data_IF_667948952947
#
_entry.id   IF_667948952947
#
_cell.length_a   1.000
_cell.length_b   1.000
_cell.length_c   1.000
_cell.angle_alpha   90.00
_cell.angle_beta   90.00
_cell.angle_gamma   90.00
#
_symmetry.space_group_name_H-M   'P 1'
#
loop_
_entity.id
_entity.type
_entity.pdbx_description
1 polymer ?
#
# COMPACT_ATOMS: atom_id res chain seq x y z
N UNK A 1 -62.01 17.75 9.85
CA UNK A 1 -61.01 17.97 8.76
C UNK A 1 -60.01 18.90 8.97
N UNK A 2 -59.66 19.05 10.07
CA UNK A 2 -58.06 19.98 10.32
C UNK A 2 -57.16 19.24 10.98
N UNK A 3 -57.58 18.25 11.97
CA UNK A 3 -56.56 16.97 12.11
C UNK A 3 -55.92 16.43 11.14
N UNK A 4 -56.62 16.03 10.02
CA UNK A 4 -55.73 14.68 8.76
C UNK A 4 -54.72 16.28 8.25
N UNK A 5 -55.19 17.42 7.71
CA UNK A 5 -54.31 18.11 7.76
C UNK A 5 -53.05 19.07 8.17
N UNK A 6 -52.97 18.62 9.43
CA UNK A 6 -51.64 18.83 10.19
C UNK A 6 -51.41 17.74 10.41
N UNK A 7 -51.60 16.39 10.52
CA UNK A 7 -51.10 14.74 10.45
C UNK A 7 -50.31 15.01 8.83
N UNK A 8 -50.81 15.03 7.92
CA UNK A 8 -50.42 15.34 6.58
C UNK A 8 -49.33 16.08 6.83
N UNK A 9 -49.50 17.74 7.46
CA UNK A 9 -48.57 18.89 7.30
C UNK A 9 -47.47 18.12 7.74
N UNK A 10 -47.27 17.61 8.64
CA UNK A 10 -46.47 17.04 9.52
C UNK A 10 -45.83 16.00 9.57
N UNK A 11 -46.36 14.75 8.40
CA UNK A 11 -45.90 13.78 7.73
C UNK A 11 -45.01 14.08 6.69
N UNK A 12 -45.36 14.94 5.85
CA UNK A 12 -44.70 15.81 4.52
C UNK A 12 -43.35 17.04 5.05
N UNK A 13 -43.54 17.60 6.31
CA UNK A 13 -42.59 18.18 6.95
C UNK A 13 -41.38 17.42 7.18
N UNK A 14 -41.35 16.08 8.13
CA UNK A 14 -40.49 15.38 8.54
C UNK A 14 -39.42 14.57 7.64
N UNK A 15 -39.85 14.35 6.53
CA UNK A 15 -39.13 13.50 5.50
C UNK A 15 -37.91 13.94 4.72
N UNK A 16 -37.70 15.38 4.87
CA UNK A 16 -37.00 16.24 3.84
C UNK A 16 -35.23 16.36 4.32
N UNK A 17 -35.04 15.87 5.66
CA UNK A 17 -33.99 15.84 6.26
C UNK A 17 -32.64 14.77 6.01
N UNK A 18 -32.91 13.62 5.99
CA UNK A 18 -32.35 12.39 5.97
C UNK A 18 -31.29 12.04 4.52
N UNK A 19 -31.76 13.41 3.45
CA UNK A 19 -30.55 13.13 2.30
C UNK A 19 -29.71 13.40 2.42
N UNK A 20 -28.84 14.25 2.32
CA UNK A 20 -27.98 15.10 2.81
C UNK A 20 -26.87 14.28 3.30
N UNK A 21 -27.49 13.94 4.85
CA UNK A 21 -26.71 12.96 5.56
C UNK A 21 -26.39 11.17 4.78
N UNK A 22 -27.23 11.40 4.13
CA UNK A 22 -26.96 9.56 3.66
C UNK A 22 -26.29 9.74 2.47
N UNK A 23 -25.70 10.90 1.63
CA UNK A 23 -25.31 11.04 0.38
C UNK A 23 -23.28 11.45 1.26
N UNK A 24 -23.85 11.75 2.34
CA UNK A 24 -22.32 12.26 2.70
C UNK A 24 -22.02 10.76 3.33
N UNK A 25 -22.80 10.40 3.91
CA UNK A 25 -22.16 8.66 4.36
C UNK A 25 -21.97 7.85 3.10
N UNK A 26 -22.71 7.80 1.89
CA UNK A 26 -21.89 6.83 0.70
C UNK A 26 -21.11 7.35 0.32
N UNK A 27 -20.71 8.84 0.16
CA UNK A 27 -19.10 9.69 -0.34
C UNK A 27 -18.75 8.68 0.59
N UNK A 28 -17.85 9.02 1.74
CA UNK A 28 -17.23 8.38 2.77
C UNK A 28 -16.83 6.75 2.91
N UNK A 29 -18.31 6.13 2.53
CA UNK A 29 -18.17 4.40 1.96
C UNK A 29 -17.26 4.76 1.33
N UNK A 30 -17.78 5.01 -0.25
CA UNK A 30 -17.28 5.13 -1.65
C UNK A 30 -15.71 5.40 -1.39
N UNK A 31 -15.12 6.10 -0.57
CA UNK A 31 -13.82 6.69 -0.56
C UNK A 31 -12.94 5.65 0.25
N UNK A 32 -13.79 5.04 1.47
CA UNK A 32 -13.04 4.17 2.17
C UNK A 32 -13.44 2.83 1.30
N UNK A 33 -13.46 2.66 0.31
CA UNK A 33 -13.33 1.37 -0.68
C UNK A 33 -12.34 1.81 -1.52
N UNK A 34 -12.17 2.74 -1.99
CA UNK A 34 -10.88 2.75 -2.74
C UNK A 34 -10.39 2.93 -2.25
N UNK A 35 -9.52 3.71 -0.70
CA UNK A 35 -8.27 3.51 -0.10
C UNK A 35 -8.10 2.04 0.07
N UNK A 36 -9.27 1.07 0.51
CA UNK A 36 -8.75 0.03 0.84
C UNK A 36 -7.91 -0.86 -0.36
N UNK A 37 -8.35 -0.56 -1.89
CA UNK A 37 -7.91 -0.42 -3.19
C UNK A 37 -6.93 -0.08 -3.52
N UNK A 38 -6.47 0.82 -2.87
CA UNK A 38 -5.34 2.20 -2.68
C UNK A 38 -3.98 1.03 -2.49
N UNK A 39 -4.76 0.63 -0.85
CA UNK A 39 -3.87 -0.47 0.14
C UNK A 39 -3.17 -1.57 -0.86
N UNK A 40 -3.78 -1.92 -1.19
CA UNK A 40 -3.76 -3.69 -1.85
C UNK A 40 -3.07 -3.46 -3.49
N UNK A 41 -3.37 -2.11 -4.06
CA UNK A 41 -2.10 -2.04 -4.99
C UNK A 41 -0.67 -1.88 -4.84
N UNK A 42 -0.58 -0.65 -3.45
CA UNK A 42 0.81 -0.58 -2.77
C UNK A 42 1.57 -2.18 -2.64
N UNK A 43 0.83 -3.16 -2.03
CA UNK A 43 1.15 -4.35 -1.92
C UNK A 43 1.45 -4.96 -2.41
N UNK A 44 0.27 -5.08 -3.86
CA UNK A 44 0.97 -5.48 -5.25
C UNK A 44 2.15 -5.41 -5.84
N UNK A 45 1.97 -3.91 -5.93
CA UNK A 45 3.48 -3.34 -6.25
C UNK A 45 4.75 -3.53 -5.63
N UNK A 46 4.45 -3.82 -4.36
CA UNK A 46 5.82 -3.95 -3.24
C UNK A 46 6.52 -5.59 -3.90
N UNK A 47 4.97 -6.46 -4.05
CA UNK A 47 5.05 -7.63 -4.13
C UNK A 47 6.27 -7.88 -5.51
N UNK A 48 6.25 -6.78 -6.61
CA UNK A 48 6.29 -7.00 -7.84
C UNK A 48 8.03 -6.49 -8.10
N UNK A 49 8.09 -5.08 -7.37
CA UNK A 49 9.11 -4.20 -7.21
C UNK A 49 10.11 -4.56 -5.95
N UNK A 50 9.63 -5.10 -5.25
CA UNK A 50 10.68 -5.28 -4.02
C UNK A 50 10.72 -4.21 -2.85
N UNK A 51 9.85 -2.97 -3.36
CA UNK A 51 9.90 -1.84 -2.41
C UNK A 51 8.40 -1.11 -3.01
N UNK A 52 7.48 -0.64 -1.98
CA UNK A 52 6.81 0.76 -1.85
C UNK A 52 7.12 1.57 -2.96
N UNK A 53 6.19 2.57 -4.00
CA UNK A 53 6.04 3.08 -4.62
C UNK A 53 6.29 4.21 -4.10
N UNK A 54 7.32 5.65 -4.54
CA UNK A 54 7.40 6.78 -4.07
C UNK A 54 6.27 7.62 -4.52
N UNK A 55 5.95 8.90 -3.61
CA UNK A 55 5.01 9.44 -4.25
C UNK A 55 4.84 10.27 -5.36
N UNK A 56 4.60 10.70 -6.01
CA UNK A 56 4.05 11.52 -7.06
C UNK A 56 4.02 13.22 -6.79
N UNK A 57 5.14 13.69 -6.78
CA UNK A 57 5.60 15.03 -6.24
C UNK A 57 5.20 16.30 -7.51
N UNK A 58 4.86 15.88 -8.59
CA UNK A 58 4.78 17.13 -9.89
C UNK A 58 3.30 16.87 -10.77
N UNK A 59 2.41 15.66 -9.77
CA UNK A 59 0.50 15.54 -10.11
C UNK A 59 0.14 14.93 -11.34
N UNK A 60 1.59 14.34 -12.16
CA UNK A 60 1.52 13.62 -13.09
C UNK A 60 0.90 12.15 -13.29
N UNK A 61 0.23 11.78 -11.88
CA UNK A 61 0.26 10.33 -11.09
C UNK A 61 1.31 9.21 -11.24
N UNK A 62 2.66 9.52 -11.74
CA UNK A 62 3.57 8.30 -11.96
C UNK A 62 4.50 8.93 -10.81
N UNK A 63 5.30 7.51 -10.75
CA UNK A 63 5.96 7.55 -9.11
C UNK A 63 7.19 8.07 -9.56
N UNK A 64 7.53 9.02 -8.87
CA UNK A 64 9.05 10.04 -8.92
C UNK A 64 9.89 9.39 -7.68
N UNK A 65 10.55 8.57 -8.86
CA UNK A 65 11.68 7.77 -7.67
C UNK A 65 13.58 7.73 -8.68
N UNK A 66 13.80 8.22 -7.68
CA UNK A 66 15.79 8.03 -7.72
C UNK A 66 16.11 6.72 -7.49
N UNK A 67 17.70 6.65 -7.04
CA UNK A 67 17.88 5.67 -6.28
C UNK A 67 17.11 5.55 -5.14
N UNK A 68 17.04 6.86 -4.25
CA UNK A 68 16.38 6.87 -2.99
C UNK A 68 14.68 7.62 -3.02
N UNK A 69 14.31 7.34 -2.11
CA UNK A 69 12.90 8.13 -1.83
C UNK A 69 13.43 9.76 -1.55
N UNK A 70 13.62 10.53 -2.30
CA UNK A 70 14.20 11.56 -1.51
C UNK A 70 13.07 12.18 -0.80
N UNK A 71 11.61 12.52 -1.94
CA UNK A 71 10.54 12.97 -1.21
C UNK A 71 9.38 11.99 -0.65
N UNK A 72 9.59 11.63 0.65
CA UNK A 72 8.59 10.52 1.14
C UNK A 72 7.01 10.39 1.36
N UNK A 73 6.94 12.15 1.05
CA UNK A 73 5.04 12.18 0.92
C UNK A 73 5.23 13.24 0.08
N UNK A 74 3.48 13.05 -1.25
CA UNK A 74 3.28 13.97 -1.87
C UNK A 74 2.26 13.06 -2.26
N UNK A 75 1.23 13.20 -3.72
CA UNK A 75 0.16 12.81 -4.36
C UNK A 75 0.42 11.21 -4.30
N UNK A 76 -0.49 10.54 -3.94
CA UNK A 76 -0.66 8.93 -4.87
C UNK A 76 -0.49 8.80 -5.98
N UNK A 77 0.33 8.17 -6.29
CA UNK A 77 0.85 7.71 -7.82
C UNK A 77 -0.60 6.89 -8.59
N UNK A 78 -1.55 7.41 -8.97
CA UNK A 78 -2.55 6.82 -9.18
C UNK A 78 -2.72 6.61 -10.58
N UNK A 79 -1.97 6.91 -11.51
CA UNK A 79 -1.54 6.60 -12.81
C UNK A 79 -1.10 5.19 -13.23
N UNK A 80 -0.09 5.10 -12.67
CA UNK A 80 1.21 3.69 -12.34
C UNK A 80 0.38 2.77 -11.50
N UNK A 81 -0.59 2.63 -10.50
CA UNK A 81 -1.08 1.83 -9.84
C UNK A 81 -2.61 1.73 -10.62
N UNK A 82 -3.15 2.43 -11.27
CA UNK A 82 -4.32 1.92 -12.32
C UNK A 82 -5.45 2.48 -11.51
N UNK A 83 -5.27 3.26 -10.30
CA UNK A 83 -6.75 3.83 -10.01
C UNK A 83 -7.33 4.86 -10.17
N UNK A 84 -8.11 5.40 -9.48
CA UNK A 84 -8.54 6.74 -9.49
C UNK A 84 -7.93 8.06 -8.81
N UNK A 85 -8.07 8.55 -9.61
CA UNK A 85 -6.86 10.26 -8.80
C UNK A 85 -7.64 10.78 -7.60
N UNK A 86 -9.06 10.93 -7.81
CA UNK A 86 -9.47 11.78 -6.92
C UNK A 86 -11.05 11.21 -5.77
N UNK A 87 -10.80 11.89 -4.64
CA UNK A 87 -12.11 11.05 -3.55
C UNK A 87 -13.56 11.43 -3.81
N UNK A 88 -14.42 10.95 -3.20
CA UNK A 88 -15.93 11.75 -3.68
C UNK A 88 -16.45 13.04 -3.29
N UNK A 89 -15.07 13.66 -3.15
CA UNK A 89 -15.57 15.34 -3.08
C UNK A 89 -14.04 15.78 -4.00
N UNK A 90 -13.44 15.21 -5.06
CA UNK A 90 -12.90 15.89 -5.93
C UNK A 90 -11.29 16.22 -5.46
N UNK A 91 -10.87 15.47 -4.64
CA UNK A 91 -9.72 15.75 -3.94
C UNK A 91 -9.00 14.43 -4.08
N UNK A 92 -7.59 15.15 -4.07
CA UNK A 92 -6.48 13.98 -4.70
C UNK A 92 -5.96 13.41 -3.62
N UNK A 93 -5.86 12.01 -3.47
CA UNK A 93 -5.27 11.17 -2.11
C UNK A 93 -3.73 11.86 -1.68
N UNK A 94 -3.38 12.03 -0.91
CA UNK A 94 -2.22 12.42 -0.20
C UNK A 94 -1.74 10.85 0.34
N UNK A 95 -0.03 10.68 -0.11
CA UNK A 95 0.46 9.37 0.60
C UNK A 95 1.69 9.87 0.90
N UNK A 96 2.08 8.85 2.01
CA UNK A 96 3.21 9.20 2.90
C UNK A 96 4.07 7.50 2.65
N UNK A 97 4.91 7.46 2.51
CA UNK A 97 5.72 6.13 2.77
C UNK A 97 7.25 6.44 3.41
N UNK A 98 7.48 4.78 3.91
CA UNK A 98 9.06 4.83 4.78
C UNK A 98 10.04 5.08 3.63
N UNK A 99 10.79 6.21 3.84
CA UNK A 99 12.21 5.78 3.30
C UNK A 99 12.62 4.53 2.50
N UNK A 100 13.03 3.80 4.02
CA UNK A 100 13.77 2.57 4.40
C UNK A 100 12.83 1.70 3.55
N UNK A 101 11.42 1.86 2.90
CA UNK A 101 10.57 0.77 2.03
C UNK A 101 10.40 1.12 0.64
N UNK A 102 10.83 2.27 0.66
CA UNK A 102 11.23 2.88 -0.79
C UNK A 102 11.68 2.97 -1.97
N UNK A 103 13.16 2.84 -1.41
CA UNK A 103 14.37 2.84 -2.10
C UNK A 103 14.69 1.76 -3.06
N UNK A 104 15.94 1.83 -3.56
CA UNK A 104 16.40 0.57 -4.37
C UNK A 104 17.70 0.07 -3.79
N UNK A 105 18.25 0.19 -2.42
CA UNK A 105 18.80 0.00 -1.87
C UNK A 105 18.30 -1.31 -1.07
N UNK A 106 18.96 -2.48 -1.39
CA UNK A 106 19.01 -4.02 -0.68
C UNK A 106 19.04 -4.03 0.83
N UNK A 107 17.66 -3.71 1.11
CA UNK A 107 17.57 -4.27 3.20
C UNK A 107 18.21 -2.97 4.09
N UNK A 108 17.74 -2.23 3.35
CA UNK A 108 17.38 -0.75 3.95
C UNK A 108 17.18 -0.94 5.54
N UNK A 109 17.70 -0.32 6.14
CA UNK A 109 17.53 -0.45 8.06
C UNK A 109 17.43 -1.86 9.04
N UNK A 110 18.04 -2.50 7.83
CA UNK A 110 18.71 -4.08 8.66
C UNK A 110 19.63 -4.56 7.96
N UNK A 111 20.53 -4.36 9.07
CA UNK A 111 22.13 -4.79 8.89
C UNK A 111 22.28 -6.38 8.64
N UNK A 112 21.25 -7.61 8.30
CA UNK A 112 21.27 -8.54 8.27
C UNK A 112 21.16 -8.50 6.90
N UNK A 113 22.07 -9.68 5.94
CA UNK A 113 22.49 -9.98 5.08
C UNK A 113 21.17 -9.87 3.80
N UNK A 114 20.95 -8.78 2.73
CA UNK A 114 20.05 -8.17 2.67
C UNK A 114 19.38 -9.01 1.25
N UNK A 115 18.11 -9.40 1.28
CA UNK A 115 18.08 -9.88 -0.35
C UNK A 115 18.06 -8.85 -1.29
N UNK A 116 18.66 -9.57 -2.38
CA UNK A 116 19.01 -8.82 -3.57
C UNK A 116 17.64 -8.25 -4.47
N UNK A 117 17.30 -6.92 -4.84
CA UNK A 117 16.70 -6.22 -4.99
C UNK A 117 14.91 -6.38 -4.15
N UNK A 118 15.44 -6.09 -2.87
CA UNK A 118 13.94 -6.01 -1.66
C UNK A 118 14.76 -4.89 -0.97
N UNK A 119 14.20 -3.58 -1.27
CA UNK A 119 14.14 -2.49 -0.47
C UNK A 119 14.19 -2.47 1.06
N UNK A 120 13.71 -3.66 1.51
CA UNK A 120 13.59 -4.11 3.09
C UNK A 120 13.55 -5.26 3.29
N UNK A 121 13.90 -5.41 5.16
CA UNK A 121 13.95 -6.68 5.43
C UNK A 121 12.84 -6.70 6.59
N UNK A 122 12.81 -8.03 6.90
CA UNK A 122 12.18 -8.37 8.22
C UNK A 122 12.72 -7.78 9.43
N UNK A 123 13.58 -7.09 9.29
CA UNK A 123 14.43 -6.42 10.39
C UNK A 123 13.66 -4.82 10.75
N UNK A 124 13.72 -4.31 9.36
CA UNK A 124 13.60 -3.10 8.51
C UNK A 124 12.34 -2.50 9.87
N UNK A 125 12.33 -1.16 10.25
CA UNK A 125 11.32 -0.80 11.05
C UNK A 125 11.41 0.78 10.09
N UNK A 126 9.78 0.50 10.24
CA UNK A 126 8.96 2.19 9.50
C UNK A 126 9.21 3.25 10.09
N UNK A 127 9.04 4.50 9.93
CA UNK A 127 8.74 5.50 10.34
C UNK A 127 7.73 6.23 10.87
N UNK A 128 6.21 6.00 10.43
CA UNK A 128 4.99 6.52 10.67
C UNK A 128 4.67 6.12 11.55
N UNK A 129 3.64 6.83 12.52
CA UNK A 129 3.11 6.70 13.76
C UNK A 129 1.49 7.28 13.23
N UNK A 130 0.44 6.65 13.56
CA UNK A 130 -0.79 6.95 13.76
C UNK A 130 -1.37 7.17 15.36
N UNK A 131 -1.53 8.50 15.92
CA UNK A 131 -2.71 8.56 16.53
C UNK A 131 -4.06 8.59 16.54
N UNK A 132 -4.33 9.01 17.73
CA UNK A 132 -6.18 9.06 17.89
C UNK A 132 -6.48 10.17 18.05
N UNK A 133 -5.55 11.03 17.80
CA UNK A 133 -5.02 13.10 17.94
C UNK A 133 -4.50 13.14 18.20
N UNK A 134 -4.03 14.83 17.93
CA UNK A 134 -2.50 15.25 17.48
C UNK A 134 -1.33 15.42 18.62
N UNK A 135 -2.25 14.93 19.59
CA UNK A 135 -1.38 15.01 20.96
C UNK A 135 -2.39 13.28 21.86
N UNK A 136 -2.65 12.69 21.20
CA UNK A 136 -3.29 11.37 21.45
C UNK A 136 -2.18 10.04 21.44
N UNK A 137 -2.64 9.20 21.55
CA UNK A 137 -2.11 8.13 21.78
C UNK A 137 -2.13 7.13 20.71
N UNK A 138 -1.13 5.97 20.61
CA UNK A 138 -0.60 5.37 19.29
C UNK A 138 -2.15 4.70 19.15
N UNK A 139 -2.27 4.58 17.71
CA UNK A 139 -3.15 4.06 16.69
C UNK A 139 -2.15 2.73 16.25
N UNK A 140 -1.52 2.90 15.63
CA UNK A 140 -0.65 2.17 14.77
C UNK A 140 1.26 3.07 15.01
N UNK A 141 1.75 2.12 15.02
CA UNK A 141 2.90 2.54 15.01
C UNK A 141 4.31 1.83 14.20
N UNK A 142 5.15 2.00 13.40
CA UNK A 142 6.29 1.45 12.39
C UNK A 142 5.94 1.43 11.64
N UNK A 143 4.61 2.16 10.68
CA UNK A 143 3.91 1.98 9.59
C UNK A 143 4.62 2.26 8.42
N UNK A 144 4.82 1.54 7.21
CA UNK A 144 5.50 1.71 5.60
C UNK A 144 4.89 2.29 5.14
N UNK A 145 3.81 2.69 4.89
CA UNK A 145 2.77 3.43 4.03
C UNK A 145 1.47 3.75 4.26
N UNK A 146 0.66 4.91 3.79
CA UNK A 146 -0.44 5.34 4.37
C UNK A 146 -0.97 6.67 3.32
N UNK A 147 -1.86 6.12 3.19
CA UNK A 147 -2.83 7.35 2.35
C UNK A 147 -3.78 7.97 2.91
N UNK A 148 -4.06 9.26 2.68
CA UNK A 148 -5.07 10.02 2.97
C UNK A 148 -5.91 10.48 2.29
N UNK A 149 -7.36 10.71 2.56
CA UNK A 149 -8.25 11.74 1.88
C UNK A 149 -9.19 12.42 2.93
N UNK A 150 -8.42 13.54 2.65
CA UNK A 150 -9.21 14.82 3.75
C UNK A 150 -10.64 15.38 3.70
N UNK A 151 -11.02 14.44 3.35
CA UNK A 151 -12.62 14.40 3.31
C UNK A 151 -13.22 15.86 2.66
N UNK A 152 -14.12 16.14 3.16
CA UNK A 152 -14.96 17.34 2.56
C UNK A 152 -14.36 18.99 2.76
N UNK A 153 -13.75 18.81 4.36
CA UNK A 153 -13.55 20.31 4.63
C UNK A 153 -12.47 20.42 4.94
N UNK A 154 -11.95 19.78 3.86
CA UNK A 154 -10.11 20.20 3.21
C UNK A 154 -9.49 21.57 3.69
N UNK A 155 -10.62 22.01 2.71
CA UNK A 155 -10.27 23.47 2.16
C UNK A 155 -10.62 24.39 3.22
N UNK A 156 -11.31 23.83 4.37
CA UNK A 156 -11.82 24.89 5.67
C UNK A 156 -11.46 24.74 6.81
N UNK A 157 -10.55 23.40 7.02
CA UNK A 157 -10.76 23.28 8.46
C UNK A 157 -9.82 23.72 9.34
N UNK A 158 -10.00 23.84 10.67
CA UNK A 158 -9.24 24.44 11.68
C UNK A 158 -9.28 23.32 12.80
N UNK A 159 -9.13 22.25 12.45
CA UNK A 159 -8.79 21.03 13.25
C UNK A 159 -7.79 20.56 13.87
N UNK A 160 -6.52 20.50 14.32
CA UNK A 160 -5.69 20.24 14.90
C UNK A 160 -5.02 18.76 14.32
N UNK A 161 -6.46 17.91 14.33
CA UNK A 161 -6.33 16.43 14.10
C UNK A 161 -6.14 16.57 12.28
N UNK A 162 -7.19 17.30 11.72
CA UNK A 162 -7.12 17.21 10.49
C UNK A 162 -5.86 18.05 9.58
N UNK A 163 -5.06 19.01 10.28
CA UNK A 163 -3.82 19.84 10.29
C UNK A 163 -2.72 18.78 10.27
N UNK A 164 -2.87 18.24 11.35
CA UNK A 164 -1.57 16.99 11.34
C UNK A 164 -1.81 16.00 10.22
N UNK A 165 -2.41 15.39 9.46
CA UNK A 165 -2.43 14.78 8.36
C UNK A 165 -2.27 15.58 7.34
N UNK A 166 -1.89 16.61 7.45
CA UNK A 166 -1.63 17.89 6.01
C UNK A 166 0.04 17.80 6.02
N UNK A 167 0.34 18.24 7.39
CA UNK A 167 2.21 18.81 7.12
C UNK A 167 3.31 18.37 7.11
N UNK A 168 3.17 16.60 6.41
CA UNK A 168 4.07 15.89 5.84
C UNK A 168 5.03 15.73 6.70
N UNK A 169 5.02 15.50 8.08
CA UNK A 169 5.40 14.60 8.86
C UNK A 169 5.53 13.22 8.90
N UNK A 170 6.10 12.92 9.49
CA UNK A 170 5.67 10.94 9.99
C UNK A 170 4.64 10.61 11.01
N UNK A 171 4.13 11.86 11.72
CA UNK A 171 3.22 11.49 12.69
C UNK A 171 1.58 11.71 11.70
N UNK A 172 0.65 10.89 12.02
CA UNK A 172 -0.85 10.94 11.98
C UNK A 172 -1.63 10.90 12.55
N UNK A 173 -2.88 11.44 12.42
CA UNK A 173 -4.19 11.13 13.44
C UNK A 173 -5.27 9.95 12.25
N UNK A 174 -5.73 9.49 12.78
CA UNK A 174 -6.98 8.49 12.95
C UNK A 174 -7.63 8.76 13.89
N UNK A 175 -9.15 9.01 13.77
CA UNK A 175 -10.36 8.71 14.60
C UNK A 175 -11.18 9.00 14.37
N UNK A 176 -12.81 8.31 14.81
CA UNK A 176 -13.68 8.86 14.25
C UNK A 176 -14.58 9.79 13.57
N UNK A 177 -15.55 9.51 12.57
CA UNK A 177 -16.08 11.12 11.86
C UNK A 177 -16.73 11.78 12.70
N UNK A 178 -16.26 12.88 12.96
CA UNK A 178 -16.98 14.22 14.03
C UNK A 178 -17.31 15.67 12.90
N UNK A 179 -18.35 15.92 12.71
CA UNK A 179 -18.91 16.82 12.64
C UNK A 179 -19.27 17.92 13.28
N UNK A 180 -19.50 17.61 14.28
CA UNK A 180 -20.57 18.13 15.43
C UNK A 180 -19.97 18.44 16.97
N UNK A 181 -18.73 17.93 17.20
CA UNK A 181 -17.77 18.19 18.06
C UNK A 181 -16.37 18.25 17.98
N UNK A 182 -15.54 19.53 18.62
CA UNK A 182 -14.32 20.20 18.03
C UNK A 182 -13.46 19.15 18.91
N UNK A 183 -12.40 18.84 18.21
CA UNK A 183 -12.04 19.13 17.36
C UNK A 183 -12.97 18.23 15.97
N UNK A 184 -13.88 19.11 15.19
CA UNK A 184 -13.56 18.04 13.78
C UNK A 184 -12.94 17.12 13.07
N UNK A 185 -13.47 16.39 12.48
CA UNK A 185 -13.09 14.88 12.23
C UNK A 185 -13.29 14.38 10.72
N UNK A 186 -13.30 14.54 9.59
CA UNK A 186 -14.09 13.78 8.69
C UNK A 186 -13.14 13.19 7.62
N UNK A 187 -11.22 13.59 7.61
CA UNK A 187 -10.61 13.03 7.13
C UNK A 187 -10.42 10.89 6.91
N UNK A 188 -9.92 10.32 6.27
CA UNK A 188 -10.20 9.24 5.98
C UNK A 188 -8.48 8.58 5.78
N UNK A 189 -8.07 7.70 6.69
CA UNK A 189 -6.48 7.40 6.40
C UNK A 189 -6.47 6.11 6.30
N UNK A 190 -6.08 5.38 5.56
CA UNK A 190 -5.58 3.91 4.95
C UNK A 190 -4.39 3.42 5.42
N UNK A 191 -3.67 2.43 5.98
CA UNK A 191 -1.82 2.44 5.99
C UNK A 191 -1.52 0.81 5.68
N UNK A 192 -0.68 0.60 5.22
CA UNK A 192 -0.31 -0.62 4.37
C UNK A 192 0.33 -1.33 6.35
N UNK A 193 -0.25 -2.54 6.78
CA UNK A 193 0.00 -2.88 7.68
C UNK A 193 1.48 -3.95 7.58
N UNK A 194 2.89 -3.52 8.64
CA UNK A 194 3.96 -3.69 7.85
C UNK A 194 4.31 -5.57 8.46
N UNK A 195 3.14 -6.18 8.96
CA UNK A 195 3.39 -7.50 9.45
C UNK A 195 2.51 -8.25 7.88
N UNK A 196 1.39 -8.11 7.65
CA UNK A 196 0.81 -8.05 6.12
C UNK A 196 1.79 -8.33 5.07
N UNK A 197 2.02 -7.00 5.30
CA UNK A 197 2.96 -6.54 3.49
C UNK A 197 4.47 -8.07 4.18
N UNK A 198 5.03 -7.68 4.26
CA UNK A 198 6.87 -8.80 5.11
C UNK A 198 6.01 -10.41 5.15
N UNK A 199 4.61 -10.60 5.50
CA UNK A 199 4.05 -12.13 5.36
C UNK A 199 4.15 -12.38 3.99
N UNK A 200 3.18 -11.61 3.56
CA UNK A 200 3.03 -11.52 2.09
C UNK A 200 4.12 -12.03 0.64
N UNK A 201 4.99 -11.14 1.20
CA UNK A 201 6.55 -11.03 0.91
C UNK A 201 7.12 -12.80 0.76
N UNK A 202 6.85 -13.00 2.20
CA UNK A 202 7.55 -14.41 2.74
C UNK A 202 7.02 -15.48 1.04
N UNK A 203 5.78 -15.06 1.22
CA UNK A 203 4.60 -16.07 1.13
C UNK A 203 4.53 -16.66 -0.51
N UNK A 204 5.36 -15.34 -1.32
CA UNK A 204 5.53 -15.28 -2.44
C UNK A 204 7.09 -15.99 -2.91
N UNK A 205 7.69 -16.37 -2.10
CA UNK A 205 8.92 -16.81 -2.03
C UNK A 205 10.12 -15.28 -2.17
N UNK A 206 9.68 -14.50 -1.98
CA UNK A 206 10.55 -13.56 -1.62
C UNK A 206 11.76 -13.67 -0.28
N UNK A 207 12.81 -14.37 -0.51
CA UNK A 207 13.57 -14.88 0.46
C UNK A 207 14.13 -13.37 1.20
N UNK A 208 13.79 -13.30 2.44
CA UNK A 208 14.91 -12.31 3.37
C UNK A 208 15.63 -12.81 3.89
N UNK A 209 16.98 -13.02 3.36
CA UNK A 209 18.01 -13.95 3.60
C UNK A 209 18.49 -13.35 5.20
N UNK A 210 18.33 -14.32 6.28
CA UNK A 210 19.29 -14.01 7.48
C UNK A 210 19.79 -15.22 6.72
N UNK A 211 21.61 -14.86 6.10
CA UNK A 211 22.64 -15.40 6.22
C UNK A 211 23.55 -15.40 7.62
N UNK A 212 22.88 -15.73 8.95
CA UNK A 212 24.16 -16.46 10.02
C UNK A 212 24.97 -17.55 9.12
N UNK A 213 25.97 -16.83 8.59
CA UNK A 213 27.48 -17.49 8.47
C UNK A 213 27.22 -18.44 9.44
N UNK A 214 26.89 -19.63 10.09
CA UNK A 214 27.56 -20.60 10.77
C UNK A 214 27.90 -22.74 10.07
N UNK A 215 28.67 -23.16 9.93
CA UNK A 215 29.44 -23.55 8.88
C UNK A 215 28.58 -24.99 8.78
N UNK A 216 28.73 -25.85 7.61
CA UNK A 216 28.66 -27.09 7.03
C UNK A 216 28.08 -27.76 7.64
N UNK A 217 26.56 -27.80 6.65
CA UNK A 217 26.22 -29.71 6.10
C UNK A 217 25.49 -28.87 4.49
N UNK A 218 26.04 -29.24 3.74
CA UNK A 218 25.48 -30.68 2.72
C UNK A 218 24.31 -31.06 2.44
N UNK A 219 24.66 -30.98 0.91
CA UNK A 219 23.75 -31.43 -0.19
C UNK A 219 22.60 -32.01 0.14
N UNK A 220 21.98 -31.16 -0.89
CA UNK A 220 20.32 -32.04 -1.81
C UNK A 220 19.77 -30.69 -2.22
N UNK A 221 19.36 -30.65 -3.30
CA UNK A 221 19.35 -31.72 -4.24
C UNK A 221 19.09 -30.95 -5.64
N UNK A 222 19.40 -31.12 -6.60
CA UNK A 222 19.17 -30.30 -8.05
C UNK A 222 18.10 -30.72 -8.65
N UNK A 223 16.81 -30.88 -8.92
CA UNK A 223 15.96 -31.30 -9.76
C UNK A 223 15.20 -30.41 -10.22
N UNK A 224 15.32 -30.29 -11.68
CA UNK A 224 14.36 -29.12 -12.67
C UNK A 224 14.87 -29.81 -14.03
N UNK A 225 14.48 -30.10 -14.62
CA UNK A 225 14.93 -31.22 -15.81
C UNK A 225 14.41 -30.50 -17.00
N UNK A 226 15.91 -29.85 -17.42
CA UNK A 226 15.90 -28.70 -18.98
C UNK A 226 15.14 -30.01 -20.37
N UNK A 227 14.91 -29.28 -21.17
CA UNK A 227 13.59 -29.30 -22.12
C UNK A 227 14.80 -29.83 -23.10
N UNK A 228 14.50 -31.30 -23.27
CA UNK A 228 15.02 -32.07 -24.56
C UNK A 228 14.92 -31.31 -25.75
N UNK A 229 16.19 -30.74 -26.10
CA UNK A 229 16.43 -30.35 -28.00
C UNK A 229 16.65 -31.95 -28.39
N UNK A 230 16.33 -32.41 -29.28
CA UNK A 230 16.19 -33.47 -30.05
C UNK A 230 17.03 -33.45 -31.13
N UNK A 231 18.57 -33.85 -31.46
CA UNK A 231 19.18 -33.85 -32.16
C UNK A 231 20.53 -35.02 -31.91
N UNK A 232 20.44 -36.26 -32.10
CA UNK A 232 21.34 -36.90 -33.19
C UNK A 232 20.73 -38.35 -33.30
N UNK A 233 20.73 -38.64 -34.62
CA UNK A 233 20.98 -39.55 -35.52
C UNK A 233 22.14 -40.90 -34.37
N UNK A 234 21.21 -42.02 -34.25
CA UNK A 234 21.69 -43.06 -34.21
C UNK A 234 21.60 -44.17 -35.02
N UNK A 235 22.31 -44.79 -35.96
CA UNK A 235 22.74 -45.18 -37.25
C UNK A 235 22.06 -46.70 -37.11
N UNK A 236 21.04 -47.23 -37.11
CA UNK A 236 20.62 -48.80 -36.93
C UNK A 236 21.01 -49.16 -38.60
N UNK A 237 22.62 -49.96 -38.89
CA UNK A 237 22.60 -50.84 -39.97
C UNK A 237 22.92 -52.27 -39.63
N UNK A 238 21.81 -53.00 -39.86
CA UNK A 238 22.17 -54.38 -39.66
C UNK A 238 23.06 -55.09 -40.53
N UNK A 239 23.84 -55.58 -39.78
CA UNK A 239 24.80 -56.62 -39.81
C UNK A 239 25.93 -56.25 -38.76
N UNK A 240 26.28 -57.26 -38.01
CA UNK A 240 26.94 -57.29 -36.78
C UNK A 240 28.53 -56.66 -37.37
N UNK A 241 29.30 -55.40 -36.57
CA UNK A 241 30.49 -55.42 -36.56
C UNK A 241 30.73 -54.10 -35.87
N UNK A 242 31.33 -54.16 -34.61
CA UNK A 242 31.23 -52.23 -33.92
C UNK A 242 32.53 -52.23 -34.30
N UNK A 243 32.35 -51.30 -34.43
CA UNK A 243 33.32 -49.91 -34.06
C UNK A 243 33.48 -48.50 -34.41
N UNK A 244 33.32 -47.47 -33.49
CA UNK A 244 33.30 -45.72 -33.78
C UNK A 244 32.56 -44.66 -34.65
N UNK A 245 31.43 -44.69 -34.53
CA UNK A 245 30.80 -43.26 -34.62
C UNK A 245 31.78 -42.25 -33.79
N UNK A 246 32.64 -41.48 -34.40
CA UNK A 246 33.50 -40.51 -33.61
C UNK A 246 32.22 -38.74 -33.52
N UNK A 247 32.73 -38.50 -32.14
CA UNK A 247 33.07 -37.43 -31.60
C UNK A 247 33.93 -37.13 -30.77
#
# INVERSE_FOLDING_TARGET
MSIVLLVIGLLLGGSLVPLSVQMEKRDRDSTRNQLLDMREALVGYALVNGRLPCPDTDGDGLIDISTTCTNVGGGFPWADLGLGKEDAWGQAFTYRVSGDFADTTDGTGCAASPTAGLSFSLCSVADINVLDGASGSAVASAIPAIIISHGKNWAITSSGDEAENSDSDGVLVERGFSNSASPTFDDLVVWVVPNILKSKMVSVGLVFGDSSNNGNNGNNGNNGNNGNNGNNNSCENSNGNSNNCNN
#
